data_IF_852834250283
#
_entry.id   IF_852834250283
#
_cell.length_a   1.000
_cell.length_b   1.000
_cell.length_c   1.000
_cell.angle_alpha   90.00
_cell.angle_beta   90.00
_cell.angle_gamma   90.00
#
_symmetry.space_group_name_H-M   'P 1'
#
loop_
_entity.id
_entity.type
_entity.pdbx_description
1 polymer ?
#
# COMPACT_ATOMS: atom_id res chain seq x y z
N UNK A 1 31.02 12.35 26.88
CA UNK A 1 31.90 11.40 26.84
C UNK A 1 33.08 10.98 25.79
N UNK A 2 34.17 10.89 26.09
CA UNK A 2 34.99 10.48 25.33
C UNK A 2 34.76 9.35 24.57
N UNK A 3 34.51 9.45 23.31
CA UNK A 3 33.57 7.69 22.47
C UNK A 3 34.35 6.81 22.81
N UNK A 4 35.45 7.08 22.88
CA UNK A 4 37.31 5.50 23.05
C UNK A 4 37.17 5.31 24.09
N UNK A 5 36.10 5.12 25.03
CA UNK A 5 36.35 4.51 26.66
C UNK A 5 35.37 3.32 26.71
N UNK A 6 33.81 3.62 25.97
CA UNK A 6 32.56 2.90 26.14
C UNK A 6 32.98 1.86 24.87
N UNK A 7 32.77 0.59 25.33
CA UNK A 7 32.87 -0.18 24.52
C UNK A 7 31.61 -1.05 23.94
N UNK A 8 31.11 -1.90 23.24
CA UNK A 8 29.96 -2.47 22.80
C UNK A 8 29.00 -2.81 23.94
N UNK A 9 29.67 -3.86 24.62
CA UNK A 9 28.82 -4.25 25.85
C UNK A 9 28.74 -3.25 26.56
N UNK A 10 29.34 -2.35 26.96
CA UNK A 10 28.57 -1.23 27.57
C UNK A 10 27.16 -0.40 27.24
N UNK A 11 27.55 -0.15 25.84
CA UNK A 11 26.31 0.52 24.86
C UNK A 11 25.43 -0.48 25.10
N UNK A 12 25.24 -2.02 25.02
CA UNK A 12 24.75 -2.96 24.98
C UNK A 12 23.71 -2.96 26.36
N UNK A 13 24.61 -3.07 27.28
CA UNK A 13 23.98 -3.36 28.65
C UNK A 13 23.14 -2.20 28.88
N UNK A 14 23.78 -0.33 28.79
CA UNK A 14 22.81 0.74 29.27
C UNK A 14 21.43 0.82 28.15
N UNK A 15 21.55 0.33 26.97
CA UNK A 15 20.29 0.62 26.08
C UNK A 15 19.46 -0.69 26.42
N UNK A 16 19.82 -1.65 27.37
CA UNK A 16 19.21 -3.11 27.49
C UNK A 16 17.96 -2.20 28.94
N UNK A 17 19.06 -1.60 29.91
CA UNK A 17 18.68 -0.98 30.89
C UNK A 17 17.47 0.01 30.34
N UNK A 18 17.73 0.92 29.59
CA UNK A 18 16.95 1.80 29.24
C UNK A 18 15.62 1.31 28.80
N UNK A 19 15.66 0.06 28.10
CA UNK A 19 13.90 -0.30 28.20
C UNK A 19 13.78 -0.61 28.71
N UNK A 20 14.35 -1.64 29.77
CA UNK A 20 13.64 -2.28 31.09
C UNK A 20 12.88 -0.99 31.66
N UNK A 21 13.77 0.27 32.43
CA UNK A 21 13.27 0.90 33.07
C UNK A 21 11.79 1.82 32.26
N UNK A 22 12.17 1.91 30.89
CA UNK A 22 10.92 2.75 30.50
C UNK A 22 9.45 1.53 30.43
N UNK A 23 9.85 0.16 29.79
CA UNK A 23 8.94 -1.06 30.14
C UNK A 23 8.26 -0.93 31.52
N UNK A 24 9.27 -1.20 32.91
CA UNK A 24 8.59 -1.02 33.96
C UNK A 24 7.79 0.44 34.36
N UNK A 25 8.22 1.41 33.67
CA UNK A 25 6.95 2.44 34.14
C UNK A 25 5.78 2.81 33.88
N UNK A 26 5.57 1.74 32.55
CA UNK A 26 4.36 1.10 32.02
C UNK A 26 3.70 0.16 32.37
N UNK A 27 4.05 -0.67 33.42
CA UNK A 27 3.57 -1.86 34.08
C UNK A 27 3.88 -2.90 33.08
N UNK A 28 4.24 -2.94 31.99
CA UNK A 28 4.49 -3.89 30.93
C UNK A 28 5.22 -4.92 31.15
N UNK A 29 6.67 -4.42 32.33
CA UNK A 29 7.44 -5.24 32.90
C UNK A 29 7.74 -5.04 34.26
N UNK A 30 8.08 -6.45 35.00
CA UNK A 30 8.32 -6.80 36.25
C UNK A 30 9.48 -7.06 35.96
N UNK A 31 10.84 -6.71 36.47
CA UNK A 31 11.95 -7.21 36.52
C UNK A 31 12.20 -8.78 37.60
N UNK A 32 12.71 -9.46 37.36
CA UNK A 32 13.56 -10.61 38.29
C UNK A 32 14.42 -9.91 38.56
N UNK A 33 14.73 -9.91 40.05
CA UNK A 33 16.25 -9.92 40.78
C UNK A 33 17.54 -9.91 40.00
N UNK A 34 17.77 -10.80 39.50
CA UNK A 34 19.02 -10.98 38.46
C UNK A 34 19.01 -10.13 37.30
N UNK A 35 17.96 -9.83 36.52
CA UNK A 35 17.78 -8.23 35.57
C UNK A 35 17.87 -6.90 36.44
N UNK A 36 17.40 -7.17 36.83
CA UNK A 36 17.70 -5.68 37.85
C UNK A 36 19.01 -5.15 38.47
N UNK A 37 19.39 -6.05 38.77
CA UNK A 37 21.46 -6.01 39.03
C UNK A 37 22.14 -5.58 37.92
N UNK A 38 22.01 -6.47 36.72
CA UNK A 38 22.32 -6.20 35.61
C UNK A 38 22.14 -4.40 35.26
N UNK A 39 20.90 -4.70 35.31
CA UNK A 39 20.72 -3.06 35.17
C UNK A 39 20.89 -1.75 36.47
N UNK A 40 21.26 -2.18 37.64
CA UNK A 40 21.86 -1.28 38.19
C UNK A 40 23.57 -1.50 38.01
N UNK A 41 24.03 -2.85 37.49
CA UNK A 41 25.25 -2.15 36.69
C UNK A 41 25.81 -0.98 35.50
N UNK A 42 24.73 -1.44 34.70
CA UNK A 42 24.93 -0.67 33.51
C UNK A 42 24.40 1.04 34.13
N UNK A 43 23.94 0.85 34.79
CA UNK A 43 23.81 2.46 35.48
C UNK A 43 25.36 3.11 35.95
N UNK A 44 25.62 2.06 36.74
CA UNK A 44 26.86 2.16 37.71
C UNK A 44 28.24 2.22 36.82
N UNK A 45 28.21 1.84 35.75
CA UNK A 45 29.49 1.72 35.06
C UNK A 45 29.44 2.57 34.15
N UNK A 46 28.04 3.36 33.58
CA UNK A 46 28.29 4.46 32.71
C UNK A 46 27.91 5.65 33.75
N UNK A 47 27.86 5.66 34.28
CA UNK A 47 28.08 7.73 35.88
C UNK A 47 29.58 7.04 35.87
N UNK A 48 30.70 6.13 36.54
CA UNK A 48 31.81 6.03 36.58
C UNK A 48 32.28 6.25 34.63
N UNK A 49 32.04 5.84 34.01
CA UNK A 49 32.60 6.43 32.47
C UNK A 49 32.36 7.84 31.98
N UNK A 50 31.23 8.45 32.56
CA UNK A 50 30.91 9.86 32.24
C UNK A 50 31.88 10.70 33.07
N UNK A 51 31.97 10.27 35.02
CA UNK A 51 32.64 10.93 35.01
C UNK A 51 34.32 10.83 35.56
N UNK A 52 34.88 10.00 35.12
CA UNK A 52 36.16 9.23 34.86
C UNK A 52 36.70 9.08 36.30
N UNK A 53 35.29 8.21 37.04
CA UNK A 53 35.89 8.19 38.59
C UNK A 53 35.66 6.08 38.37
N UNK A 54 36.46 5.54 39.18
CA UNK A 54 36.19 4.17 39.70
C UNK A 54 35.20 4.02 40.84
N UNK A 55 34.20 2.71 40.12
CA UNK A 55 33.09 2.12 41.12
C UNK A 55 33.46 2.44 42.06
N UNK A 56 32.44 2.72 43.40
CA UNK A 56 32.82 2.24 44.49
C UNK A 56 32.75 1.24 45.14
N UNK A 57 34.17 0.72 46.16
CA UNK A 57 34.19 -0.17 46.15
C UNK A 57 32.88 -1.11 47.10
N UNK A 58 32.35 0.02 47.60
CA UNK A 58 30.85 -0.66 48.66
C UNK A 58 30.22 -1.24 47.50
N UNK A 59 29.76 -0.84 46.03
CA UNK A 59 29.04 -1.19 45.39
C UNK A 59 29.88 -2.53 44.07
N UNK A 60 30.93 -2.67 44.55
CA UNK A 60 31.41 -3.90 43.65
C UNK A 60 30.85 -5.29 43.63
N UNK A 61 30.72 -6.18 45.57
CA UNK A 61 30.02 -6.68 45.90
C UNK A 61 28.12 -6.89 45.71
N UNK A 62 27.62 -6.22 45.71
CA UNK A 62 26.57 -5.49 45.16
C UNK A 62 26.01 -5.63 43.77
N UNK A 63 27.12 -5.54 43.00
CA UNK A 63 26.19 -5.75 41.34
C UNK A 63 27.35 -6.70 40.62
N UNK A 64 26.70 -7.33 39.50
CA UNK A 64 27.34 -8.53 38.75
C UNK A 64 28.23 -7.88 38.56
N UNK A 65 29.84 -9.00 38.29
CA UNK A 65 31.54 -8.49 38.08
C UNK A 65 31.71 -8.41 36.74
N UNK A 66 30.32 -8.66 35.94
CA UNK A 66 30.30 -8.69 34.40
C UNK A 66 29.32 -7.63 33.62
N UNK A 67 29.23 -7.08 32.44
CA UNK A 67 28.10 -6.69 32.08
C UNK A 67 27.00 -8.18 31.71
N UNK A 68 25.71 -7.70 31.19
CA UNK A 68 24.59 -8.31 31.08
C UNK A 68 25.10 -9.17 30.05
N UNK A 69 24.95 -10.48 29.78
CA UNK A 69 25.94 -12.01 28.63
C UNK A 69 25.01 -10.76 27.47
N UNK A 70 25.12 -10.69 26.65
CA UNK A 70 24.77 -10.53 25.35
C UNK A 70 23.99 -11.96 24.92
N UNK A 71 22.66 -11.90 24.88
CA UNK A 71 21.77 -13.30 24.60
C UNK A 71 21.53 -12.30 23.32
N UNK A 72 22.31 -13.25 22.22
CA UNK A 72 21.91 -12.77 20.64
C UNK A 72 20.77 -12.05 20.45
N UNK A 73 21.33 -11.05 19.38
CA UNK A 73 20.35 -9.86 18.60
C UNK A 73 19.18 -10.80 18.72
N UNK A 74 17.91 -10.28 19.79
CA UNK A 74 16.73 -10.24 19.66
C UNK A 74 16.87 -9.17 19.09
N UNK A 75 16.47 -9.09 17.69
CA UNK A 75 16.23 -7.66 17.06
C UNK A 75 14.69 -7.23 17.58
N UNK A 76 15.10 -6.16 18.22
CA UNK A 76 13.25 -5.93 18.70
C UNK A 76 12.41 -5.42 17.36
N UNK A 77 12.32 -6.40 16.85
CA UNK A 77 10.99 -6.11 15.67
C UNK A 77 10.05 -4.54 16.31
N UNK A 78 10.22 -3.57 15.76
CA UNK A 78 8.82 -3.20 15.86
C UNK A 78 8.29 -3.05 14.54
N UNK A 79 6.44 -3.23 14.74
CA UNK A 79 5.79 -3.24 13.73
C UNK A 79 6.03 -1.86 12.78
N UNK A 80 5.81 -0.77 13.19
CA UNK A 80 5.19 0.58 13.11
C UNK A 80 6.05 1.93 13.73
N UNK A 81 6.42 2.78 13.00
CA UNK A 81 7.09 3.79 13.74
C UNK A 81 6.17 4.84 12.81
N UNK A 82 6.10 6.22 12.83
CA UNK A 82 5.80 7.58 12.60
C UNK A 82 6.89 8.31 12.57
N UNK A 83 7.50 8.93 11.38
CA UNK A 83 9.14 9.68 11.92
C UNK A 83 8.52 10.88 10.86
N UNK A 84 9.21 12.05 10.99
CA UNK A 84 9.55 13.39 10.18
C UNK A 84 10.97 13.42 9.83
N UNK A 85 11.52 13.23 8.23
CA UNK A 85 12.90 13.56 8.02
C UNK A 85 13.06 14.88 8.42
N UNK A 86 14.45 15.26 8.88
CA UNK A 86 14.74 16.01 9.59
C UNK A 86 16.52 16.70 8.59
N UNK A 87 16.93 15.32 8.03
CA UNK A 87 18.12 15.31 7.18
C UNK A 87 18.28 13.74 6.25
N UNK A 88 19.11 13.79 5.15
CA UNK A 88 19.36 12.38 4.98
C UNK A 88 20.63 13.08 4.05
N UNK A 89 21.48 11.48 3.84
CA UNK A 89 22.87 10.96 2.99
C UNK A 89 22.31 10.25 2.18
N UNK A 90 23.13 9.46 1.63
CA UNK A 90 23.11 8.46 0.56
C UNK A 90 22.36 6.99 1.04
N UNK A 91 22.62 6.52 2.83
CA UNK A 91 22.31 5.21 3.01
C UNK A 91 21.14 5.76 4.27
N UNK A 92 21.25 6.76 4.95
CA UNK A 92 20.61 7.10 6.07
C UNK A 92 19.86 8.15 6.31
N UNK A 93 18.75 8.30 6.94
CA UNK A 93 17.53 9.29 7.01
C UNK A 93 17.81 9.50 8.83
N UNK A 94 17.84 10.51 8.82
CA UNK A 94 17.84 11.34 10.51
C UNK A 94 16.22 11.45 10.99
N UNK A 95 15.70 11.57 11.44
CA UNK A 95 14.14 11.43 11.68
C UNK A 95 13.82 11.70 13.06
N UNK A 96 13.06 12.63 12.99
CA UNK A 96 12.00 12.64 14.48
C UNK A 96 10.68 12.26 14.50
N UNK A 97 10.54 11.04 15.69
CA UNK A 97 9.49 10.84 16.39
C UNK A 97 8.87 11.55 17.27
N UNK A 98 7.33 10.87 17.48
CA UNK A 98 6.48 11.57 18.72
C UNK A 98 6.61 10.55 19.80
N UNK A 99 7.74 9.88 19.53
CA UNK A 99 7.82 8.40 20.78
C UNK A 99 8.76 9.35 21.95
N UNK A 100 8.20 9.71 22.89
CA UNK A 100 9.44 9.81 24.38
C UNK A 100 10.38 9.10 24.73
N UNK A 101 10.75 7.71 24.08
CA UNK A 101 11.65 7.23 24.15
C UNK A 101 13.16 7.29 23.54
N UNK A 102 12.50 7.85 22.50
CA UNK A 102 13.27 7.61 21.46
C UNK A 102 12.83 8.58 19.94
N UNK A 103 12.74 9.51 20.35
CA UNK A 103 12.01 11.25 19.76
C UNK A 103 13.50 11.56 18.57
N UNK A 104 14.47 10.64 18.82
CA UNK A 104 15.09 10.96 17.08
C UNK A 104 15.66 9.46 17.08
N UNK A 105 15.63 8.61 15.81
CA UNK A 105 16.15 7.98 15.10
C UNK A 105 16.80 7.87 13.68
N UNK A 106 17.71 7.03 13.72
CA UNK A 106 18.76 6.92 12.16
C UNK A 106 17.93 6.00 11.73
N UNK A 107 17.47 5.87 10.63
CA UNK A 107 16.98 4.82 9.94
C UNK A 107 18.15 4.92 9.11
N UNK A 108 18.38 3.33 8.49
CA UNK A 108 19.56 3.18 7.61
C UNK A 108 18.23 2.21 6.90
N UNK A 109 18.34 2.72 5.00
CA UNK A 109 17.54 2.80 4.33
C UNK A 109 17.73 1.75 3.28
N UNK A 110 19.50 1.98 3.11
CA UNK A 110 20.31 1.48 1.89
C UNK A 110 20.89 0.10 2.84
N UNK A 111 20.83 -0.49 3.77
CA UNK A 111 21.95 -1.72 4.61
C UNK A 111 21.82 -2.77 3.37
N UNK A 112 23.13 -2.17 2.84
CA UNK A 112 23.54 -3.45 1.62
C UNK A 112 22.75 -4.59 1.43
N UNK A 113 22.32 -4.43 0.15
CA UNK A 113 21.98 -5.70 -0.48
C UNK A 113 20.04 -6.22 0.00
N UNK A 114 19.79 -5.79 0.86
CA UNK A 114 18.46 -6.31 1.66
C UNK A 114 17.27 -5.18 1.28
N UNK A 115 17.79 -4.04 1.63
CA UNK A 115 16.86 -2.69 1.16
C UNK A 115 17.56 -1.90 0.20
N UNK A 116 17.98 -2.46 -1.05
CA UNK A 116 18.20 -1.76 -2.46
C UNK A 116 17.64 -0.73 -3.09
N UNK A 117 16.53 -1.78 -3.20
CA UNK A 117 15.13 -1.48 -3.60
C UNK A 117 14.55 0.21 -3.30
N UNK A 118 15.39 0.25 -2.06
CA UNK A 118 14.64 1.55 -1.46
C UNK A 118 15.50 2.97 -1.59
N UNK A 119 16.58 2.79 -2.54
CA UNK A 119 17.63 3.76 -2.86
C UNK A 119 17.07 5.38 -3.55
N UNK A 120 15.84 4.59 -4.07
CA UNK A 120 15.02 5.90 -4.98
C UNK A 120 14.43 6.60 -4.23
N UNK A 121 14.29 6.38 -2.94
CA UNK A 121 13.76 7.63 -2.02
C UNK A 121 14.92 8.58 -2.00
N UNK A 122 15.89 8.38 -2.10
CA UNK A 122 16.92 9.37 -1.60
C UNK A 122 16.71 10.54 -2.46
N UNK A 123 15.85 10.29 -4.03
CA UNK A 123 16.04 11.71 -5.11
C UNK A 123 14.16 12.24 -4.38
N UNK A 124 13.13 11.66 -3.59
CA UNK A 124 12.02 11.96 -2.88
C UNK A 124 11.85 12.19 -1.38
N UNK A 125 13.36 12.83 -1.08
CA UNK A 125 13.31 12.74 0.53
C UNK A 125 13.52 14.34 0.68
N UNK A 126 12.66 14.82 1.54
CA UNK A 126 12.74 16.83 1.86
C UNK A 126 12.85 16.62 3.56
N UNK A 127 13.13 17.79 3.65
CA UNK A 127 13.23 18.05 5.58
C UNK A 127 11.46 18.42 5.91
N UNK A 128 11.18 17.79 7.41
CA UNK A 128 9.47 17.60 7.20
C UNK A 128 8.90 16.52 6.62
N UNK A 129 9.44 15.85 5.49
CA UNK A 129 8.47 14.66 4.89
C UNK A 129 7.89 13.42 6.14
N UNK A 130 6.84 13.23 5.76
CA UNK A 130 6.03 12.27 6.48
C UNK A 130 6.40 10.61 6.30
N UNK A 131 7.16 10.18 6.98
CA UNK A 131 7.14 8.80 6.84
C UNK A 131 6.31 7.63 7.48
N UNK A 132 6.00 6.11 7.30
CA UNK A 132 6.15 5.39 7.97
C UNK A 132 6.45 4.43 7.86
N UNK A 133 7.42 3.95 8.80
CA UNK A 133 8.42 2.69 8.69
C UNK A 133 7.63 1.80 9.50
N UNK A 134 7.42 0.47 8.31
CA UNK A 134 7.10 -0.77 8.42
C UNK A 134 7.94 -2.09 9.02
N UNK A 135 7.21 -2.89 10.02
CA UNK A 135 8.44 -3.68 9.94
C UNK A 135 9.63 -3.55 10.47
N UNK A 136 9.73 -2.97 11.15
CA UNK A 136 11.46 -2.35 11.44
C UNK A 136 12.31 -3.35 12.59
N UNK A 137 13.30 -3.27 12.31
CA UNK A 137 14.34 -4.17 12.90
C UNK A 137 15.67 -3.37 13.09
N UNK A 138 15.58 -3.13 14.62
CA UNK A 138 16.84 -2.01 15.23
C UNK A 138 17.88 -3.13 15.23
N UNK A 139 18.96 -2.66 15.15
CA UNK A 139 20.22 -3.08 15.02
C UNK A 139 21.19 -2.69 16.41
N UNK A 140 21.95 -3.49 16.85
CA UNK A 140 23.61 -3.34 17.67
C UNK A 140 24.22 -2.24 17.85
N UNK A 141 23.68 -0.98 16.69
CA UNK A 141 23.88 0.58 16.45
C UNK A 141 22.79 1.71 17.19
N UNK A 142 21.55 0.63 17.33
CA UNK A 142 20.34 1.66 17.05
C UNK A 142 20.15 2.43 15.99
N UNK A 143 20.16 1.30 14.55
CA UNK A 143 19.87 2.09 13.95
C UNK A 143 18.60 1.23 13.15
N UNK A 144 17.46 1.90 13.21
CA UNK A 144 16.53 1.55 12.02
C UNK A 144 16.28 1.23 10.89
N UNK A 145 16.31 -0.20 10.91
CA UNK A 145 15.89 -0.79 9.55
C UNK A 145 14.70 -1.40 8.93
N UNK A 146 14.03 -0.54 8.36
CA UNK A 146 12.69 -0.85 7.79
C UNK A 146 12.42 -1.49 6.68
N UNK A 147 11.58 -2.52 6.80
CA UNK A 147 11.13 -3.42 5.77
C UNK A 147 10.33 -2.81 4.31
N UNK A 148 9.84 -1.43 5.22
CA UNK A 148 8.98 -0.45 4.09
C UNK A 148 9.02 0.82 4.57
N UNK A 149 9.35 1.67 3.24
CA UNK A 149 8.61 2.87 3.88
C UNK A 149 7.88 3.24 3.09
N UNK A 150 6.77 4.26 3.44
CA UNK A 150 5.77 4.83 3.03
C UNK A 150 5.84 6.26 3.29
N UNK A 151 6.15 7.10 2.22
CA UNK A 151 6.26 8.40 2.16
C UNK A 151 4.74 9.18 1.91
N UNK A 152 4.64 10.31 2.19
CA UNK A 152 3.43 11.03 2.46
C UNK A 152 1.72 10.35 2.91
N UNK A 153 2.46 9.48 4.10
CA UNK A 153 1.24 8.42 4.14
C UNK A 153 -0.29 8.75 4.30
N UNK A 154 -0.32 10.02 4.73
CA UNK A 154 -1.90 10.54 4.87
C UNK A 154 -2.45 11.18 3.77
N UNK A 155 -1.40 11.51 2.22
CA UNK A 155 -2.35 11.48 1.01
C UNK A 155 -2.82 9.69 0.47
N UNK A 156 -3.71 9.41 1.18
CA UNK A 156 -3.97 8.33 0.35
C UNK A 156 -4.57 8.11 -0.92
N UNK A 157 -3.46 7.16 -1.16
CA UNK A 157 -3.97 6.73 -2.76
C UNK A 157 -4.94 5.05 -2.78
N UNK A 158 -6.06 5.54 -3.98
CA UNK A 158 -7.00 4.65 -4.22
C UNK A 158 -6.34 3.82 -4.41
N UNK A 159 -6.58 2.19 -4.13
CA UNK A 159 -6.00 0.92 -4.66
C UNK A 159 -6.06 0.48 -5.78
N UNK A 160 -7.43 0.71 -6.60
CA UNK A 160 -7.95 0.33 -7.78
C UNK A 160 -6.89 1.68 -9.23
N UNK A 161 -6.67 2.74 -8.39
CA UNK A 161 -5.57 3.76 -9.26
C UNK A 161 -4.60 3.44 -9.37
N UNK A 162 -3.48 2.81 -8.46
CA UNK A 162 -2.68 3.04 -8.30
C UNK A 162 -2.22 1.20 -9.24
N UNK A 163 -3.26 0.30 -9.00
CA UNK A 163 -2.86 -0.93 -9.72
C UNK A 163 -3.53 -0.42 -11.15
N UNK A 164 -4.01 0.00 -12.06
CA UNK A 164 -4.25 0.95 -13.09
C UNK A 164 -2.85 1.59 -13.54
N UNK A 165 -1.99 1.76 -12.54
CA UNK A 165 -0.61 2.19 -13.02
C UNK A 165 0.21 1.09 -13.82
N UNK A 166 -0.10 -0.43 -13.40
CA UNK A 166 1.03 -1.44 -13.36
C UNK A 166 0.18 -1.68 -14.96
N UNK A 167 1.01 -1.35 -16.34
CA UNK A 167 0.74 -1.49 -17.83
C UNK A 167 1.89 -2.53 -18.43
N UNK A 168 1.56 -3.22 -19.66
CA UNK A 168 2.96 -3.94 -19.79
C UNK A 168 3.57 -3.46 -20.57
N UNK A 169 4.10 -2.18 -20.37
CA UNK A 169 5.01 -1.31 -21.28
C UNK A 169 5.45 -0.76 -20.05
N UNK A 170 5.05 -0.82 -18.97
CA UNK A 170 5.80 -0.11 -18.05
C UNK A 170 5.23 0.26 -16.21
N UNK A 171 6.11 0.86 -15.31
CA UNK A 171 4.91 1.08 -14.08
C UNK A 171 5.33 2.54 -13.65
N UNK A 172 5.52 3.55 -14.87
CA UNK A 172 5.67 4.52 -14.71
C UNK A 172 4.23 5.43 -13.86
N UNK A 173 5.47 6.13 -12.62
CA UNK A 173 4.13 7.27 -12.00
C UNK A 173 3.40 8.29 -12.80
N UNK A 174 3.40 8.41 -13.53
CA UNK A 174 2.67 9.97 -14.74
C UNK A 174 1.97 8.59 -15.08
N UNK A 175 1.17 7.70 -15.47
CA UNK A 175 0.34 6.73 -15.98
C UNK A 175 -0.78 6.90 -15.25
N UNK A 176 -0.54 7.49 -13.56
CA UNK A 176 -1.81 7.72 -12.67
C UNK A 176 -1.96 8.86 -13.09
N UNK A 177 -1.38 10.22 -13.56
CA UNK A 177 -1.47 11.25 -14.38
C UNK A 177 -2.61 11.37 -15.66
N UNK A 178 -1.78 10.08 -16.44
CA UNK A 178 -2.54 9.75 -17.78
C UNK A 178 -4.20 9.35 -17.86
N UNK A 179 -4.23 8.82 -16.56
CA UNK A 179 -5.46 8.37 -15.97
C UNK A 179 -6.56 9.27 -15.58
N UNK A 180 -5.87 10.27 -14.73
CA UNK A 180 -6.47 11.72 -14.68
C UNK A 180 -7.11 12.45 -15.62
N UNK A 181 -6.35 12.51 -16.59
CA UNK A 181 -6.73 13.30 -17.65
C UNK A 181 -7.15 13.08 -18.82
N UNK A 182 -7.00 11.55 -18.73
CA UNK A 182 -7.52 10.77 -20.06
C UNK A 182 -9.29 10.70 -20.41
N UNK A 183 -9.98 11.08 -20.92
CA UNK A 183 -11.62 11.38 -20.77
C UNK A 183 -12.16 9.91 -20.34
N UNK A 184 -12.77 10.26 -19.75
CA UNK A 184 -13.90 9.38 -19.32
C UNK A 184 -15.44 9.26 -20.20
N UNK A 185 -15.34 8.10 -20.77
CA UNK A 185 -16.89 7.66 -21.58
C UNK A 185 -17.35 6.45 -21.03
N UNK A 186 -18.60 6.81 -20.87
CA UNK A 186 -19.36 5.59 -20.69
C UNK A 186 -19.42 4.58 -21.78
N UNK A 187 -19.30 3.03 -21.16
CA UNK A 187 -19.09 2.17 -22.42
C UNK A 187 -19.83 1.02 -21.93
N UNK A 188 -20.15 0.21 -22.89
CA UNK A 188 -20.72 -0.85 -22.46
C UNK A 188 -20.31 -1.70 -21.67
N UNK A 189 -18.99 -2.20 -21.74
CA UNK A 189 -18.42 -3.02 -20.69
C UNK A 189 -18.12 -2.47 -19.37
N UNK A 190 -18.15 -1.03 -19.40
CA UNK A 190 -18.42 -0.54 -17.99
C UNK A 190 -19.63 -0.85 -17.30
N UNK A 191 -20.78 -0.40 -17.52
CA UNK A 191 -22.33 -0.84 -17.83
C UNK A 191 -22.15 -2.04 -17.31
N UNK A 192 -21.77 -3.24 -18.28
CA UNK A 192 -22.00 -4.57 -18.08
C UNK A 192 -21.40 -5.09 -16.95
N UNK A 193 -20.09 -4.45 -16.43
CA UNK A 193 -19.41 -4.32 -14.99
C UNK A 193 -20.05 -4.37 -14.03
N UNK A 194 -20.39 -2.76 -13.97
CA UNK A 194 -21.36 -2.55 -12.41
C UNK A 194 -22.67 -3.58 -12.55
N UNK A 195 -23.70 -3.96 -14.19
CA UNK A 195 -24.65 -4.51 -13.65
C UNK A 195 -23.73 -6.16 -12.86
N UNK A 196 -22.95 -6.55 -13.49
CA UNK A 196 -22.33 -8.06 -13.18
C UNK A 196 -21.78 -7.69 -11.47
N UNK A 197 -21.40 -6.71 -11.16
CA UNK A 197 -21.58 -6.49 -9.53
C UNK A 197 -22.71 -6.31 -9.15
N UNK A 198 -23.80 -5.65 -9.49
CA UNK A 198 -25.20 -6.17 -8.86
C UNK A 198 -25.75 -7.44 -8.91
N UNK A 199 -25.44 -8.21 -10.33
CA UNK A 199 -25.88 -9.71 -10.00
C UNK A 199 -25.17 -10.59 -8.51
N UNK A 200 -23.80 -9.99 -8.52
CA UNK A 200 -22.93 -10.69 -7.51
C UNK A 200 -23.88 -10.13 -5.57
N UNK A 201 -24.17 -9.21 -5.43
CA UNK A 201 -24.71 -8.39 -4.43
C UNK A 201 -26.10 -9.14 -4.52
N UNK A 202 -26.87 -9.59 -5.58
CA UNK A 202 -28.28 -10.14 -5.69
C UNK A 202 -28.12 -11.36 -4.99
N UNK A 203 -27.28 -11.98 -5.23
CA UNK A 203 -26.83 -13.33 -5.14
C UNK A 203 -26.34 -13.73 -3.85
N UNK A 204 -25.09 -12.80 -3.35
CA UNK A 204 -25.42 -13.25 -1.84
C UNK A 204 -26.02 -12.54 -0.91
N UNK A 205 -26.83 -11.92 -1.34
CA UNK A 205 -28.04 -11.31 -0.44
C UNK A 205 -29.32 -12.31 -1.05
N UNK A 206 -29.26 -13.07 -1.58
CA UNK A 206 -30.52 -14.03 -2.13
C UNK A 206 -31.16 -14.79 -0.61
N UNK A 207 -32.77 -14.75 -0.60
CA UNK A 207 -33.31 -15.29 0.17
C UNK A 207 -33.84 -16.74 -0.44
N UNK A 208 -34.08 -17.75 0.58
CA UNK A 208 -34.18 -19.48 0.07
C UNK A 208 -35.81 -18.95 -0.47
N UNK A 209 -36.71 -18.15 0.14
CA UNK A 209 -37.78 -18.08 -0.33
C UNK A 209 -38.09 -16.81 -1.61
N UNK A 210 -37.05 -16.15 -1.89
CA UNK A 210 -37.35 -15.22 -3.14
C UNK A 210 -35.96 -15.07 -3.90
N UNK A 211 -36.12 -15.95 -4.94
CA UNK A 211 -34.86 -16.33 -5.96
C UNK A 211 -35.08 -14.82 -6.72
N UNK A 212 -33.35 -14.33 -6.87
CA UNK A 212 -32.89 -13.52 -7.43
C UNK A 212 -33.88 -13.82 -9.25
N UNK A 213 -34.36 -12.81 -9.47
CA UNK A 213 -34.70 -13.12 -11.30
C UNK A 213 -33.75 -11.85 -12.17
N UNK A 214 -33.75 -12.84 -13.50
CA UNK A 214 -32.81 -11.76 -14.26
C UNK A 214 -33.87 -10.33 -14.02
N UNK A 215 -35.13 -10.16 -14.56
CA UNK A 215 -35.78 -8.56 -15.13
C UNK A 215 -35.57 -8.22 -13.81
N UNK A 216 -35.72 -8.73 -12.92
CA UNK A 216 -35.67 -7.85 -11.29
C UNK A 216 -34.28 -6.82 -11.26
N UNK A 217 -33.38 -7.22 -11.24
CA UNK A 217 -32.52 -7.12 -11.41
C UNK A 217 -31.80 -5.95 -12.75
N UNK A 218 -32.02 -6.25 -13.44
CA UNK A 218 -31.78 -5.41 -15.13
C UNK A 218 -33.20 -4.23 -14.83
N UNK A 219 -33.97 -4.55 -14.55
CA UNK A 219 -34.66 -3.27 -14.23
C UNK A 219 -34.32 -2.52 -13.20
N UNK A 220 -34.09 -2.90 -12.35
CA UNK A 220 -33.70 -2.09 -11.15
C UNK A 220 -32.18 -1.61 -11.78
N UNK A 221 -31.35 -1.86 -12.49
CA UNK A 221 -29.96 -1.43 -12.70
C UNK A 221 -30.36 -0.80 -13.69
N UNK A 222 -30.91 -0.52 -14.84
CA UNK A 222 -30.97 0.41 -16.05
C UNK A 222 -32.47 1.79 -15.34
N UNK A 223 -32.97 1.43 -14.03
CA UNK A 223 -33.79 2.52 -13.19
C UNK A 223 -32.63 3.61 -13.15
N UNK A 224 -31.39 3.26 -12.56
CA UNK A 224 -30.67 3.92 -11.31
C UNK A 224 -29.35 3.87 -12.18
N UNK A 225 -29.19 3.46 -13.88
CA UNK A 225 -28.27 4.06 -14.53
C UNK A 225 -28.57 4.50 -16.13
N UNK A 226 -29.94 4.99 -15.69
CA UNK A 226 -30.81 5.45 -16.95
C UNK A 226 -29.86 6.32 -17.76
N UNK A 227 -29.02 7.29 -17.36
CA UNK A 227 -28.30 8.46 -17.69
C UNK A 227 -27.12 7.58 -18.46
N UNK A 228 -26.50 6.99 -17.74
CA UNK A 228 -25.47 6.32 -18.50
C UNK A 228 -26.06 5.47 -20.01
N UNK A 229 -27.01 4.86 -19.70
CA UNK A 229 -27.37 4.01 -20.75
C UNK A 229 -27.63 4.94 -21.63
N UNK A 230 -28.33 6.01 -21.63
CA UNK A 230 -28.60 7.27 -23.04
C UNK A 230 -27.54 7.55 -23.66
N UNK A 231 -26.37 8.50 -22.93
CA UNK A 231 -24.80 8.26 -23.10
C UNK A 231 -23.76 7.01 -23.88
N UNK A 232 -24.19 5.93 -23.62
CA UNK A 232 -23.74 4.72 -23.86
C UNK A 232 -24.20 3.80 -25.60
N UNK A 233 -23.62 3.88 -26.43
CA UNK A 233 -23.62 3.05 -27.59
C UNK A 233 -24.14 1.76 -27.01
N UNK A 234 -25.04 1.01 -27.09
CA UNK A 234 -25.64 -0.50 -26.32
C UNK A 234 -25.24 -1.54 -27.09
N UNK A 235 -24.04 -2.23 -27.67
CA UNK A 235 -24.37 -3.68 -28.31
C UNK A 235 -25.74 -4.75 -28.35
N UNK A 236 -25.74 -4.76 -29.43
CA UNK A 236 -27.49 -6.09 -29.76
C UNK A 236 -27.32 -7.26 -28.77
N UNK A 237 -25.68 -7.59 -28.16
CA UNK A 237 -25.87 -8.53 -27.62
C UNK A 237 -25.25 -8.27 -26.26
N UNK A 238 -25.86 -7.25 -26.24
CA UNK A 238 -25.74 -6.67 -24.33
C UNK A 238 -26.14 -7.64 -23.62
N UNK A 239 -27.41 -7.69 -23.89
CA UNK A 239 -28.43 -8.97 -22.80
C UNK A 239 -28.04 -10.57 -23.12
N UNK A 240 -27.55 -10.57 -23.74
CA UNK A 240 -27.30 -12.07 -23.90
C UNK A 240 -25.69 -12.29 -23.31
N UNK A 241 -24.83 -11.35 -23.07
CA UNK A 241 -22.91 -11.08 -22.39
C UNK A 241 -23.67 -10.95 -20.94
N UNK A 242 -24.76 -9.84 -20.57
CA UNK A 242 -25.50 -9.79 -18.96
C UNK A 242 -25.76 -11.05 -18.62
N UNK A 243 -26.96 -11.95 -19.24
CA UNK A 243 -27.32 -13.75 -19.23
C UNK A 243 -26.26 -14.38 -18.68
N UNK A 244 -25.37 -14.24 -19.69
CA UNK A 244 -24.48 -15.20 -19.63
C UNK A 244 -23.32 -14.87 -17.89
N UNK A 245 -23.61 -13.61 -17.78
CA UNK A 245 -22.42 -13.21 -16.46
C UNK A 245 -23.38 -13.72 -15.41
N UNK A 246 -24.57 -13.41 -15.09
CA UNK A 246 -25.65 -13.74 -14.12
C UNK A 246 -25.01 -15.10 -13.93
N UNK A 247 -25.29 -16.26 -15.05
CA UNK A 247 -25.18 -17.67 -15.03
C UNK A 247 -24.17 -17.88 -14.26
N UNK A 248 -23.00 -17.30 -14.29
CA UNK A 248 -21.20 -17.98 -14.21
C UNK A 248 -21.60 -16.76 -12.63
N UNK A 249 -21.97 -16.11 -12.34
CA UNK A 249 -22.32 -15.65 -11.03
C UNK A 249 -22.83 -16.42 -9.91
N UNK A 250 -24.36 -16.83 -10.76
CA UNK A 250 -24.68 -17.73 -10.10
C UNK A 250 -24.39 -18.95 -9.19
N UNK A 251 -23.72 -19.49 -10.26
CA UNK A 251 -23.03 -20.67 -9.92
C UNK A 251 -21.97 -20.52 -9.12
N UNK A 252 -20.97 -19.53 -9.80
CA UNK A 252 -20.07 -18.97 -8.44
C UNK A 252 -20.61 -18.74 -7.09
N UNK A 253 -21.64 -18.47 -6.65
CA UNK A 253 -22.44 -18.09 -5.44
C UNK A 253 -22.52 -19.60 -4.62
N UNK A 254 -23.32 -20.12 -5.61
CA UNK A 254 -23.79 -21.38 -5.13
C UNK A 254 -23.28 -22.35 -5.11
N UNK A 255 -22.61 -22.84 -5.78
CA UNK A 255 -22.02 -23.93 -6.28
C UNK A 255 -20.13 -24.27 -5.96
N UNK A 256 -19.68 -22.95 -6.07
CA UNK A 256 -18.31 -22.86 -6.31
C UNK A 256 -17.49 -22.16 -4.99
N UNK A 257 -18.19 -21.48 -4.54
CA UNK A 257 -17.61 -20.81 -3.65
C UNK A 257 -17.96 -21.68 -2.18
N UNK A 258 -19.06 -22.39 -2.10
CA UNK A 258 -18.93 -23.36 -0.78
C UNK A 258 -18.45 -24.63 -1.22
N UNK A 259 -17.92 -25.14 -2.23
CA UNK A 259 -16.63 -26.18 -2.50
C UNK A 259 -15.43 -25.62 -2.14
N UNK A 260 -15.10 -24.67 -2.91
CA UNK A 260 -13.86 -24.59 -2.76
C UNK A 260 -13.07 -23.48 -1.35
N UNK A 261 -14.61 -22.88 -0.26
CA UNK A 261 -13.91 -22.28 0.42
C UNK A 261 -14.41 -23.39 1.94
N UNK A 262 -13.62 -23.72 2.36
CA UNK A 262 -13.77 -24.71 3.99
C UNK A 262 -15.23 -23.44 4.74
N UNK A 263 -16.09 -23.79 5.24
CA UNK A 263 -16.87 -22.92 5.85
C UNK A 263 -17.77 -21.25 5.57
N UNK A 264 -17.44 -21.56 4.21
CA UNK A 264 -18.17 -20.02 3.36
C UNK A 264 -19.84 -19.77 3.53
N UNK A 265 -20.30 -18.89 4.26
CA UNK A 265 -21.66 -18.65 4.66
C UNK A 265 -21.52 -17.20 4.15
N UNK A 266 -22.76 -17.15 3.27
CA UNK A 266 -23.27 -16.07 2.27
C UNK A 266 -23.76 -15.04 3.40
N UNK A 267 -24.38 -15.00 4.18
CA UNK A 267 -24.69 -14.22 5.10
C UNK A 267 -23.94 -13.52 6.10
N UNK A 268 -22.55 -14.02 6.20
CA UNK A 268 -21.46 -13.88 6.82
C UNK A 268 -20.35 -13.15 6.39
N UNK A 269 -21.29 -12.35 4.97
CA UNK A 269 -20.12 -11.49 3.59
C UNK A 269 -20.28 -10.25 4.23
N UNK A 270 -19.47 -9.41 3.71
CA UNK A 270 -19.33 -7.84 3.43
C UNK A 270 -19.13 -7.99 1.83
N UNK A 271 -20.26 -7.25 1.23
CA UNK A 271 -20.08 -6.21 -0.05
C UNK A 271 -19.98 -4.72 0.08
N UNK A 272 -18.81 -4.97 -0.97
CA UNK A 272 -18.42 -2.99 -1.45
C UNK A 272 -17.82 -2.97 -0.14
N UNK A 273 -17.09 -3.18 0.86
CA UNK A 273 -16.69 -2.87 2.28
C UNK A 273 -15.23 -2.22 2.18
N UNK A 274 -15.70 -0.78 2.47
CA UNK A 274 -14.82 0.89 1.87
C UNK A 274 -13.60 0.74 3.21
N UNK A 275 -12.18 0.31 2.97
CA UNK A 275 -11.39 0.99 3.78
C UNK A 275 -10.17 1.36 3.60
N UNK A 276 -9.56 2.15 4.63
CA UNK A 276 -8.55 2.98 5.00
C UNK A 276 -7.45 2.31 5.50
N UNK A 277 -6.28 1.98 4.96
CA UNK A 277 -5.01 1.64 5.64
C UNK A 277 -4.02 2.60 5.65
N UNK A 278 -3.66 3.48 6.87
CA UNK A 278 -2.87 4.74 7.00
C UNK A 278 -1.39 4.44 7.17
N UNK A 279 -1.08 2.57 7.24
CA UNK A 279 0.45 2.58 7.26
C UNK A 279 1.07 2.24 6.37
N UNK A 280 -0.10 2.37 5.34
CA UNK A 280 -0.06 1.70 3.77
C UNK A 280 0.01 3.20 2.73
N UNK A 281 -0.59 4.03 3.77
CA UNK A 281 -1.21 5.30 2.64
C UNK A 281 -2.23 4.96 1.70
N UNK A 282 -2.89 4.15 1.96
CA UNK A 282 -3.88 3.18 0.53
C UNK A 282 -5.34 3.31 1.53
N UNK A 283 -6.41 3.39 0.41
CA UNK A 283 -7.51 3.15 0.67
C UNK A 283 -8.17 2.23 -0.34
N UNK A 284 -9.09 1.76 -0.44
CA UNK A 284 -9.77 1.11 -1.45
C UNK A 284 -11.33 0.33 -1.07
N UNK A 285 -12.16 -0.56 -2.04
CA UNK A 285 -13.10 -0.87 -1.66
C UNK A 285 -13.17 -2.28 -2.43
N UNK A 286 -13.14 -3.47 -1.53
CA UNK A 286 -13.10 -4.75 -1.81
C UNK A 286 -14.29 -4.94 -2.44
N UNK A 287 -15.01 -5.95 -3.25
CA UNK A 287 -16.08 -6.29 -4.23
C UNK A 287 -16.87 -7.14 -2.83
N UNK A 288 -16.28 -8.20 -2.21
CA UNK A 288 -17.09 -9.12 -1.27
C UNK A 288 -15.37 -9.64 -0.56
N UNK A 289 -15.99 -9.68 0.99
CA UNK A 289 -15.03 -10.00 2.04
C UNK A 289 -15.78 -10.73 3.30
N UNK A 290 -15.82 -11.64 3.57
CA UNK A 290 -15.82 -12.38 4.48
C UNK A 290 -15.70 -11.45 6.29
N UNK A 291 -16.71 -11.87 7.09
CA UNK A 291 -16.69 -11.03 8.29
C UNK A 291 -15.36 -11.80 9.43
N UNK A 292 -15.03 -12.57 9.05
CA UNK A 292 -13.81 -13.41 9.31
C UNK A 292 -12.27 -12.33 8.82
N UNK A 293 -12.61 -11.98 7.83
CA UNK A 293 -11.51 -10.95 7.21
C UNK A 293 -10.14 -12.18 6.18
N UNK A 294 -10.80 -13.11 6.38
CA UNK A 294 -10.14 -14.45 5.88
C UNK A 294 -10.25 -14.39 4.01
N UNK A 295 -11.59 -14.32 3.81
CA UNK A 295 -11.92 -14.62 2.64
C UNK A 295 -12.47 -13.47 1.92
N UNK A 296 -11.51 -13.44 0.50
CA UNK A 296 -11.38 -12.05 -0.17
C UNK A 296 -11.96 -12.05 -1.44
N UNK A 297 -12.68 -12.04 -2.33
CA UNK A 297 -13.09 -12.15 -3.77
C UNK A 297 -13.07 -10.43 -4.51
N UNK A 298 -12.06 -10.35 -5.47
CA UNK A 298 -12.33 -9.36 -6.22
C UNK A 298 -13.11 -10.07 -7.76
N UNK A 299 -13.87 -9.17 -8.20
CA UNK A 299 -14.94 -9.87 -9.25
C UNK A 299 -14.20 -8.74 -10.56
N UNK A 300 -14.47 -9.40 -11.50
CA UNK A 300 -13.75 -8.15 -12.76
C UNK A 300 -14.75 -9.56 -13.87
N UNK A 301 -16.06 -8.01 -14.86
CA UNK A 301 -16.60 -8.77 -15.52
C UNK A 301 -15.48 -8.84 -17.10
N UNK A 302 -14.72 -8.16 -17.40
CA UNK A 302 -13.68 -8.03 -18.51
C UNK A 302 -12.81 -9.89 -19.11
N UNK A 303 -12.48 -9.37 -19.93
CA UNK A 303 -11.76 -10.35 -19.99
C UNK A 303 -10.43 -11.04 -19.20
N UNK A 304 -9.97 -11.96 -19.22
CA UNK A 304 -8.44 -12.36 -18.65
C UNK A 304 -7.37 -12.04 -19.50
N UNK A 305 -6.14 -12.58 -18.90
CA UNK A 305 -5.30 -12.91 -20.36
C UNK A 305 -5.80 -14.40 -21.07
N UNK A 306 -6.50 -14.04 -21.68
CA UNK A 306 -6.95 -15.22 -22.97
C UNK A 306 -6.00 -16.53 -23.38
N UNK A 307 -4.83 -15.56 -23.62
CA UNK A 307 -3.82 -16.33 -24.06
C UNK A 307 -2.97 -17.92 -22.84
N UNK A 308 -2.76 -16.96 -21.71
CA UNK A 308 -2.04 -17.71 -21.26
C UNK A 308 -3.47 -18.40 -19.83
N UNK A 309 -4.04 -18.31 -20.14
CA UNK A 309 -5.24 -17.87 -19.09
C UNK A 309 -4.99 -18.19 -17.58
N UNK A 310 -4.33 -16.46 -17.50
CA UNK A 310 -3.77 -16.13 -16.40
C UNK A 310 -4.82 -14.95 -15.99
N UNK A 311 -4.48 -14.06 -15.05
CA UNK A 311 -4.90 -12.77 -14.37
C UNK A 311 -4.13 -11.69 -15.35
N UNK A 312 -4.70 -10.69 -15.29
CA UNK A 312 -4.20 -9.58 -15.61
C UNK A 312 -3.28 -8.66 -14.37
N UNK A 313 -2.02 -8.32 -14.59
CA UNK A 313 -1.12 -7.76 -14.00
C UNK A 313 -1.67 -6.63 -12.75
N UNK A 314 -3.03 -5.94 -13.62
CA UNK A 314 -3.35 -4.78 -12.97
C UNK A 314 -4.62 -5.27 -11.95
N UNK A 315 -5.08 -6.43 -12.44
CA UNK A 315 -6.13 -7.16 -11.01
C UNK A 315 -5.74 -7.79 -10.36
N UNK A 316 -4.52 -8.56 -10.83
CA UNK A 316 -3.70 -9.33 -9.17
C UNK A 316 -3.23 -8.12 -8.46
N UNK A 317 -1.96 -7.30 -8.95
CA UNK A 317 -1.89 -6.17 -8.35
C UNK A 317 -2.84 -5.39 -7.36
N UNK A 318 -4.51 -4.56 -7.93
CA UNK A 318 -5.34 -4.49 -6.53
C UNK A 318 -6.03 -5.61 -6.09
N UNK A 319 -5.98 -7.21 -6.13
CA UNK A 319 -6.07 -8.21 -4.99
C UNK A 319 -4.97 -8.24 -3.79
N UNK A 320 -3.88 -7.89 -4.39
CA UNK A 320 -2.53 -8.37 -3.68
C UNK A 320 -2.36 -7.21 -2.63
N UNK A 321 -2.87 -6.02 -3.32
CA UNK A 321 -2.84 -4.52 -2.37
C UNK A 321 -4.11 -4.72 -1.61
N UNK A 322 -5.28 -5.11 -1.56
CA UNK A 322 -6.57 -5.42 -0.41
C UNK A 322 -5.64 -6.63 0.46
N UNK A 323 -4.77 -7.44 -0.15
CA UNK A 323 -4.22 -8.72 1.20
C UNK A 323 -3.26 -7.58 2.32
N UNK A 324 -2.35 -7.08 1.29
CA UNK A 324 -1.74 -5.88 2.23
C UNK A 324 -2.69 -4.86 3.27
N UNK A 325 -3.38 -4.35 2.67
CA UNK A 325 -4.44 -3.78 3.70
C UNK A 325 -5.07 -4.92 5.10
N UNK A 326 -5.64 -5.84 5.06
CA UNK A 326 -5.84 -6.87 5.62
C UNK A 326 -5.16 -7.20 6.61
N UNK A 327 -3.14 -7.26 6.31
CA UNK A 327 -2.43 -7.54 6.89
C UNK A 327 -1.72 -6.85 7.80
N UNK A 328 -2.12 -5.09 7.23
CA UNK A 328 -1.82 -4.31 7.93
C UNK A 328 -2.56 -3.56 9.43
N UNK A 329 -4.10 -3.80 8.63
CA UNK A 329 -5.23 -3.34 9.65
C UNK A 329 -5.53 -4.05 10.67
N UNK A 330 -5.64 -5.20 10.28
CA UNK A 330 -5.89 -6.54 11.08
C UNK A 330 -5.26 -7.43 11.57
N UNK A 331 -3.77 -7.45 11.64
CA UNK A 331 -3.01 -8.45 11.73
C UNK A 331 -2.87 -9.86 11.28
N UNK A 332 -3.78 -10.06 9.80
CA UNK A 332 -3.80 -10.95 9.27
C UNK A 332 -2.32 -11.57 8.41
N UNK A 333 -2.12 -12.80 8.87
CA UNK A 333 -1.19 -13.39 8.07
C UNK A 333 -0.92 -13.93 6.80
N UNK A 334 -0.49 -13.94 5.76
CA UNK A 334 -0.77 -14.18 4.28
C UNK A 334 -1.31 -15.52 4.18
N UNK A 335 -0.62 -16.52 5.27
CA UNK A 335 -1.36 -18.07 5.05
C UNK A 335 -2.52 -18.46 5.68
N UNK A 336 -3.09 -16.98 6.33
CA UNK A 336 -4.47 -17.17 6.40
C UNK A 336 -5.65 -16.54 5.66
N UNK A 337 -5.40 -16.37 4.63
CA UNK A 337 -6.25 -15.21 3.60
C UNK A 337 -6.06 -16.51 1.79
N UNK A 338 -7.41 -16.58 1.95
CA UNK A 338 -7.75 -17.20 0.85
C UNK A 338 -8.74 -15.89 -0.20
N UNK A 339 -7.70 -15.76 -1.39
CA UNK A 339 -8.12 -14.76 -2.25
C UNK A 339 -8.28 -15.25 -3.35
N UNK A 340 -9.48 -14.70 -3.77
CA UNK A 340 -9.50 -15.24 -5.36
C UNK A 340 -9.79 -13.89 -6.15
N UNK A 341 -9.58 -14.17 -7.27
CA UNK A 341 -10.29 -13.06 -8.83
C UNK A 341 -11.25 -14.55 -9.59
N UNK A 342 -12.14 -13.22 -9.50
CA UNK A 342 -13.39 -13.98 -10.12
C UNK A 342 -13.30 -13.16 -11.63
N UNK A 343 -13.25 -14.07 -12.92
CA UNK A 343 -13.88 -12.96 -14.13
C UNK A 343 -15.09 -13.95 -14.41
N UNK A 344 -16.02 -12.89 -14.46
CA UNK A 344 -17.79 -13.63 -14.07
C UNK A 344 -17.64 -14.27 -15.94
N UNK A 345 -16.91 -13.13 -16.69
CA UNK A 345 -17.07 -13.74 -18.17
C UNK A 345 -17.10 -15.05 -18.43
N UNK A 346 -16.67 -15.82 -18.03
CA UNK A 346 -15.97 -17.15 -17.74
C UNK A 346 -16.94 -18.71 -16.66
N UNK A 347 -16.76 -19.28 -17.25
CA UNK A 347 -17.58 -20.39 -16.41
C UNK A 347 -16.25 -21.01 -15.35
N UNK A 348 -15.18 -21.25 -15.99
CA UNK A 348 -13.72 -21.26 -15.39
C UNK A 348 -13.40 -20.12 -14.86
N UNK A 349 -13.91 -18.97 -14.50
CA UNK A 349 -13.16 -17.48 -14.21
C UNK A 349 -13.08 -17.73 -12.70
N UNK A 350 -12.82 -18.36 -12.01
CA UNK A 350 -12.38 -18.49 -10.37
C UNK A 350 -11.10 -18.85 -10.26
N UNK A 351 -10.32 -17.64 -9.93
CA UNK A 351 -8.64 -18.20 -9.86
C UNK A 351 -7.72 -17.63 -8.20
N UNK A 352 -7.51 -18.51 -8.11
CA UNK A 352 -7.01 -18.69 -6.75
C UNK A 352 -5.75 -18.29 -6.85
N UNK A 353 -5.24 -16.79 -5.57
CA UNK A 353 -4.53 -16.29 -5.94
C UNK A 353 -3.42 -16.13 -4.43
N UNK A 354 -2.10 -16.11 -4.54
CA UNK A 354 -0.72 -15.88 -3.74
C UNK A 354 -0.64 -14.79 -3.34
N UNK A 355 -0.47 -14.38 -2.42
CA UNK A 355 0.95 -12.98 -1.68
C UNK A 355 2.40 -13.26 -2.66
N UNK A 356 2.58 -11.85 -3.53
CA UNK A 356 3.93 -11.71 -4.03
C UNK A 356 4.27 -10.90 -3.39
N UNK A 357 5.53 -11.39 -2.25
CA UNK A 357 5.99 -9.64 -1.62
C UNK A 357 6.68 -8.85 -2.72
N UNK A 358 7.55 -9.58 -3.72
CA UNK A 358 8.37 -8.61 -4.32
C UNK A 358 7.60 -7.49 -4.86
N UNK A 359 6.38 -8.15 -5.85
CA UNK A 359 5.28 -7.28 -6.65
C UNK A 359 4.61 -6.00 -5.47
N UNK A 360 4.47 -6.79 -4.08
CA UNK A 360 3.79 -5.93 -2.88
C UNK A 360 4.83 -4.98 -2.68
N UNK A 361 5.57 -5.04 -2.26
CA UNK A 361 7.01 -3.79 -2.54
C UNK A 361 7.33 -3.00 -3.73
N UNK A 362 7.29 -3.61 -4.58
CA UNK A 362 6.93 -2.72 -5.64
C UNK A 362 5.70 -1.80 -6.14
N UNK A 363 4.51 -2.46 -5.85
CA UNK A 363 3.79 -1.45 -6.00
C UNK A 363 3.75 -0.27 -4.91
N UNK A 364 4.06 -0.40 -3.22
CA UNK A 364 4.52 0.47 -2.43
C UNK A 364 5.06 1.52 -3.07
N UNK A 365 6.26 1.31 -3.74
CA UNK A 365 7.32 1.76 -4.28
C UNK A 365 6.73 2.70 -5.03
N UNK A 366 5.82 2.30 -5.90
CA UNK A 366 5.22 3.41 -7.02
C UNK A 366 4.48 4.27 -6.46
N UNK A 367 3.50 3.75 -5.05
CA UNK A 367 2.58 4.46 -4.40
C UNK A 367 3.50 5.67 -4.08
N UNK A 368 4.68 5.61 -3.37
CA UNK A 368 5.37 6.94 -3.00
C UNK A 368 5.77 7.59 -4.13
N UNK A 369 6.46 7.03 -5.49
CA UNK A 369 6.86 8.07 -6.36
C UNK A 369 5.56 8.82 -6.99
N UNK A 370 4.01 8.16 -6.91
CA UNK A 370 3.13 8.72 -7.30
C UNK A 370 2.59 9.72 -6.14
N UNK A 371 2.58 9.52 -4.79
CA UNK A 371 2.65 10.62 -3.50
C UNK A 371 3.61 11.52 -3.88
N UNK A 372 4.90 11.78 -3.92
CA UNK A 372 5.57 12.44 -4.46
C UNK A 372 5.19 13.55 -5.19
N UNK A 373 4.61 12.66 -6.66
CA UNK A 373 4.16 13.81 -7.85
C UNK A 373 3.37 14.59 -7.48
N UNK A 374 2.40 14.10 -7.24
CA UNK A 374 0.88 14.57 -6.64
C UNK A 374 0.83 15.93 -5.75
N UNK A 375 2.06 15.70 -4.43
CA UNK A 375 2.37 16.67 -3.63
C UNK A 375 2.82 18.00 -4.31
N UNK A 376 4.34 17.65 -5.88
CA UNK A 376 4.90 18.49 -6.68
C UNK A 376 3.89 19.15 -7.53
N UNK A 377 2.64 18.49 -8.04
CA UNK A 377 1.20 19.13 -8.66
C UNK A 377 1.44 20.26 -7.96
N UNK A 378 0.78 20.38 -6.47
CA UNK A 378 0.04 21.57 -5.88
C UNK A 378 1.20 22.47 -5.61
N UNK A 379 2.70 22.28 -6.12
CA UNK A 379 3.26 23.31 -6.09
C UNK A 379 3.53 24.00 -7.46
N UNK A 380 3.23 23.11 -8.45
CA UNK A 380 3.03 23.77 -9.52
C UNK A 380 3.95 22.63 -10.57
N UNK A 381 4.60 21.69 -10.48
CA UNK A 381 5.55 20.71 -11.49
C UNK A 381 4.58 20.21 -12.88
N UNK A 382 3.60 20.30 -12.97
CA UNK A 382 2.79 20.59 -13.54
C UNK A 382 3.32 20.67 -15.00
N UNK A 383 3.76 22.23 -15.20
CA UNK A 383 4.37 22.61 -16.42
C UNK A 383 5.21 21.89 -16.80
N UNK A 384 6.43 21.33 -15.68
CA UNK A 384 7.47 20.55 -16.69
C UNK A 384 7.17 19.18 -17.36
N UNK A 385 6.42 18.62 -16.30
CA UNK A 385 5.90 17.54 -16.05
C UNK A 385 4.91 17.59 -17.66
N UNK A 386 3.95 18.48 -18.20
CA UNK A 386 3.55 18.59 -19.89
C UNK A 386 4.54 18.73 -21.03
N UNK A 387 5.98 19.27 -20.57
CA UNK A 387 6.75 19.34 -21.21
C UNK A 387 7.57 17.90 -21.81
N UNK A 388 7.99 17.42 -20.54
CA UNK A 388 8.92 15.58 -20.97
C UNK A 388 7.98 15.06 -21.48
N UNK A 389 6.73 14.87 -20.88
CA UNK A 389 5.62 13.69 -21.24
C UNK A 389 5.40 13.50 -22.74
N UNK A 390 6.44 12.02 -22.83
CA UNK A 390 6.32 11.42 -24.30
C UNK A 390 6.04 9.55 -24.09
N UNK A 391 5.10 9.03 -24.91
CA UNK A 391 5.32 7.33 -25.14
C UNK A 391 6.31 6.51 -24.93
N UNK A 392 7.79 7.67 -25.26
CA UNK A 392 9.11 7.13 -25.07
C UNK A 392 8.98 7.29 -23.28
N UNK A 393 8.98 8.00 -22.40
CA UNK A 393 8.96 7.74 -21.00
C UNK A 393 7.77 7.28 -20.37
N UNK A 394 6.69 6.50 -20.89
CA UNK A 394 5.89 5.85 -20.41
C UNK A 394 6.04 4.15 -20.73
N UNK A 395 6.78 4.38 -21.81
CA UNK A 395 7.29 2.72 -22.49
C UNK A 395 8.71 2.40 -21.69
N UNK A 396 8.49 1.93 -20.29
CA UNK A 396 10.07 1.82 -19.53
C UNK A 396 10.13 0.61 -20.06
N UNK A 397 9.77 -0.28 -20.19
CA UNK A 397 10.17 -1.77 -20.64
C UNK A 397 10.25 -1.52 -22.08
N UNK A 398 10.23 -0.89 -22.60
CA UNK A 398 10.49 -1.17 -24.66
C UNK A 398 9.97 -1.86 -24.88
N UNK A 399 8.65 -2.00 -24.91
CA UNK A 399 7.88 -2.71 -25.65
C UNK A 399 7.66 -2.55 -27.13
N UNK A 400 7.40 -2.78 -27.82
CA UNK A 400 7.48 -3.09 -29.37
C UNK A 400 6.27 -4.10 -30.61
N UNK A 401 5.14 -4.36 -29.56
CA UNK A 401 4.72 -5.47 -29.84
C UNK A 401 3.29 -4.91 -30.63
N UNK A 402 2.68 -5.71 -31.62
CA UNK A 402 1.34 -5.21 -31.99
C UNK A 402 0.34 -4.22 -31.12
N UNK A 403 0.34 -5.08 -29.64
CA UNK A 403 -0.90 -4.35 -29.01
C UNK A 403 -0.24 -3.09 -28.37
N UNK A 404 1.42 -2.70 -28.78
CA UNK A 404 1.74 -1.26 -28.28
C UNK A 404 1.55 -0.93 -29.74
N UNK A 405 2.13 -0.90 -30.39
CA UNK A 405 2.27 -0.29 -31.96
C UNK A 405 0.92 0.23 -31.77
N UNK A 406 -0.24 -0.91 -32.25
CA UNK A 406 -1.59 -0.43 -32.64
C UNK A 406 -2.56 -0.20 -32.00
N UNK A 407 -2.41 0.02 -30.51
CA UNK A 407 -3.92 0.12 -29.60
C UNK A 407 -2.76 1.67 -28.41
N UNK A 408 -1.86 0.80 -27.99
CA UNK A 408 -1.82 2.00 -26.52
C UNK A 408 -0.87 2.91 -26.62
N UNK A 409 0.28 2.90 -27.67
CA UNK A 409 0.80 4.01 -27.94
C UNK A 409 0.07 5.25 -28.39
N UNK A 410 -0.62 4.87 -29.58
CA UNK A 410 -1.72 5.37 -30.44
C UNK A 410 -2.57 6.40 -29.34
N UNK A 411 -3.51 5.58 -28.13
CA UNK A 411 -4.23 5.89 -27.30
C UNK A 411 -3.70 7.34 -26.51
N UNK A 412 -2.30 6.83 -25.63
CA UNK A 412 -1.33 7.62 -25.34
C UNK A 412 -1.04 9.15 -26.17
N UNK A 413 -0.06 8.90 -27.02
CA UNK A 413 -0.15 9.96 -28.01
C UNK A 413 -1.36 10.97 -28.75
N UNK A 414 -2.18 10.37 -28.44
CA UNK A 414 -3.99 11.20 -29.17
C UNK A 414 -3.74 12.47 -27.48
N UNK A 415 -3.42 12.11 -25.76
CA UNK A 415 -4.07 12.50 -25.55
C UNK A 415 -2.55 13.39 -24.73
N UNK A 416 -0.94 13.26 -24.85
CA UNK A 416 -0.76 13.81 -24.83
C UNK A 416 -0.29 14.57 -26.01
N UNK A 417 -1.01 15.02 -27.40
CA UNK A 417 -1.15 15.56 -28.08
C UNK A 417 -1.96 16.73 -28.14
N UNK A 418 -3.32 16.30 -27.37
CA UNK A 418 -3.46 17.38 -27.21
C UNK A 418 -3.04 18.41 -25.47
N UNK A 419 -2.55 17.65 -25.23
CA UNK A 419 -1.61 18.79 -23.92
C UNK A 419 -0.94 19.48 -24.64
N UNK A 420 0.24 18.91 -25.37
CA UNK A 420 1.24 19.66 -26.59
C UNK A 420 0.76 20.71 -27.25
N UNK A 421 -0.38 20.86 -28.03
CA UNK A 421 -1.32 21.51 -28.82
C UNK A 421 -1.86 22.51 -28.70
N UNK A 422 -1.81 23.09 -27.02
CA UNK A 422 -2.15 23.79 -26.52
C UNK A 422 -2.18 25.24 -26.98
N UNK A 423 -2.91 26.00 -27.41
CA UNK A 423 -2.03 27.56 -27.03
C UNK A 423 -1.54 28.12 -25.92
N UNK A 424 -0.87 28.86 -25.89
CA UNK A 424 0.04 29.48 -24.42
C UNK A 424 -0.71 29.87 -23.76
N UNK A 425 -2.16 30.25 -24.07
CA UNK A 425 -3.25 30.97 -22.90
C UNK A 425 -4.31 29.72 -22.58
N UNK A 426 -4.32 28.55 -23.09
CA UNK A 426 -5.04 26.87 -23.39
C UNK A 426 -4.08 26.21 -21.48
N UNK A 427 -2.41 26.16 -22.11
CA UNK A 427 -1.54 25.61 -21.79
C UNK A 427 -1.42 26.37 -20.17
N UNK A 428 -0.94 27.62 -20.39
CA UNK A 428 -1.06 28.38 -18.87
C UNK A 428 -2.83 28.90 -17.93
N UNK A 429 -3.74 28.75 -18.88
CA UNK A 429 -4.70 27.88 -17.95
C UNK A 429 -5.13 26.79 -17.65
N UNK A 430 -4.36 25.20 -18.17
CA UNK A 430 -4.56 23.79 -17.91
C UNK A 430 -3.70 24.15 -16.35
N UNK A 431 -2.57 24.63 -16.58
CA UNK A 431 -1.46 24.50 -15.61
C UNK A 431 -1.47 24.21 -14.18
N UNK A 432 -2.41 26.27 -14.29
CA UNK A 432 -2.75 27.02 -12.87
C UNK A 432 -3.41 26.08 -12.46
N UNK A 433 -4.48 25.74 -13.18
CA UNK A 433 -5.75 25.36 -12.99
C UNK A 433 -6.06 23.65 -12.18
N UNK A 434 -5.19 23.39 -13.06
CA UNK A 434 -4.28 21.93 -12.29
C UNK A 434 -3.83 21.92 -11.35
N UNK A 435 -2.53 22.90 -10.65
CA UNK A 435 -1.86 23.24 -9.62
C UNK A 435 -3.50 23.23 -8.84
N UNK A 436 -3.82 24.61 -8.73
CA UNK A 436 -5.17 25.05 -8.14
C UNK A 436 -5.95 23.54 -7.37
N UNK A 437 -6.54 22.81 -8.44
CA UNK A 437 -7.21 21.56 -7.99
C UNK A 437 -6.24 20.63 -7.26
N UNK A 438 -4.98 20.46 -7.51
CA UNK A 438 -4.18 19.40 -6.99
C UNK A 438 -3.76 19.97 -5.56
N UNK A 439 -3.64 20.86 -5.51
CA UNK A 439 -3.61 21.43 -4.01
C UNK A 439 -4.54 21.19 -2.81
N UNK A 440 -5.67 21.73 -3.87
CA UNK A 440 -7.06 22.01 -2.58
C UNK A 440 -7.32 20.13 -2.52
N UNK A 441 -7.29 19.04 -3.66
CA UNK A 441 -7.42 17.80 -3.47
C UNK A 441 -6.15 17.40 -2.29
N UNK A 442 -5.16 17.80 -2.44
CA UNK A 442 -3.83 17.86 -1.23
C UNK A 442 -4.39 18.15 0.32
N UNK A 443 -4.29 19.11 0.26
CA UNK A 443 -5.51 19.81 1.97
C UNK A 443 -6.81 18.95 1.94
N UNK A 444 -7.56 18.64 1.06
CA UNK A 444 -8.87 17.37 1.30
C UNK A 444 -8.31 16.01 1.79
N UNK A 445 -7.27 15.86 1.70
CA UNK A 445 -6.74 14.74 2.05
C UNK A 445 -5.56 14.69 3.12
N UNK A 446 -4.74 15.67 3.55
CA UNK A 446 -3.98 15.83 4.47
C UNK A 446 -4.62 17.00 6.00
N UNK A 447 -5.55 17.25 5.34
CA UNK A 447 -6.05 18.33 6.46
C UNK A 447 -5.13 19.70 6.74
N UNK A 448 -5.74 20.84 6.10
CA UNK A 448 -4.84 21.75 6.47
C UNK A 448 -3.51 22.44 7.44
N UNK A 449 -2.40 21.55 7.56
CA UNK A 449 -1.52 21.71 8.38
C UNK A 449 -0.78 22.25 7.74
#
# INVERSE_FOLDING_TARGET
CKEKRMTPSDKYAIQTMRRNCNAAMRDDFRPVMEEYLYDLRAIVRFVSLAFDEDIPASLIPEIPHSNRPYRGTQYSRIPYIRAAVSSWDDTKIFAATDSDEDPFIIIDYAKGGYNSDMLYLKDLLAENLQLNLLDVHVDEENHYIPNLIVIHPDYLIDISSLAACFREYGHHPLNFFMNKVKPKANTAPILLGNLASQFLDDYINEREDAPVAYSTTVKKFFASAALEFCTCPIPANFHEQAQAQMMNIRSFVHDVLPHNIQAFDKHNTLLEASFICEQLGLQGRVDMLQKDFKVLVEQKSGKRDEYNRRHKEDHFIQMMLYQGVLMYNFGRKTEDLQTFLLYSKYTDGLMIEHFAETLFRESIHLRNRIAAREMAFGDGAIASVTEELSTDLLNELQVSNRLWNDFQEPQLQETINTLKRCTPLERAYFQRFFTFVSKEQILSKTGGK
#
